data_IF_629179951478
#
_entry.id   IF_629179951478
#
_cell.length_a   1.000
_cell.length_b   1.000
_cell.length_c   1.000
_cell.angle_alpha   90.00
_cell.angle_beta   90.00
_cell.angle_gamma   90.00
#
_symmetry.space_group_name_H-M   'P 1'
#
loop_
_entity.id
_entity.type
_entity.pdbx_description
1 polymer ?
#
# COMPACT_ATOMS: atom_id res chain seq x y z
N UNK A 1 26.45 22.49 6.54
CA UNK A 1 25.13 23.54 6.49
C UNK A 1 25.14 23.66 5.07
N UNK A 2 24.16 23.62 4.01
CA UNK A 2 23.59 23.76 2.99
C UNK A 2 22.97 25.46 3.30
N UNK A 3 23.48 26.54 2.89
CA UNK A 3 22.77 27.65 2.60
C UNK A 3 21.33 27.48 1.53
N UNK A 4 20.02 27.50 2.57
CA UNK A 4 19.17 27.60 1.01
C UNK A 4 18.62 29.06 0.87
N UNK A 5 18.90 29.57 -0.46
CA UNK A 5 18.93 30.25 -1.26
C UNK A 5 17.31 30.64 -1.36
N UNK A 6 16.89 31.34 -0.14
CA UNK A 6 15.32 32.11 -0.28
C UNK A 6 15.52 32.96 -1.88
N UNK A 7 14.80 32.56 -2.84
CA UNK A 7 14.52 33.02 -3.54
C UNK A 7 13.48 34.32 -2.99
N UNK A 8 13.81 35.77 -3.00
CA UNK A 8 12.67 36.59 -2.57
C UNK A 8 11.70 36.69 -3.56
N UNK A 9 10.53 36.52 -3.24
CA UNK A 9 9.12 37.09 -4.02
C UNK A 9 9.50 38.39 -4.89
N UNK A 10 9.65 38.23 -6.02
CA UNK A 10 9.36 39.45 -7.03
C UNK A 10 8.44 40.60 -6.12
N UNK A 11 9.22 41.19 -5.57
CA UNK A 11 8.75 42.65 -5.04
C UNK A 11 8.09 43.76 -6.10
N UNK A 12 7.18 43.61 -6.96
CA UNK A 12 7.06 44.59 -7.35
C UNK A 12 7.21 45.90 -6.86
N UNK A 13 8.66 46.99 -7.20
CA UNK A 13 8.74 48.23 -6.76
C UNK A 13 7.72 48.79 -6.68
N UNK A 14 7.04 49.47 -6.33
CA UNK A 14 6.15 50.40 -6.67
C UNK A 14 7.10 51.69 -7.18
N UNK A 15 7.32 51.92 -8.07
CA UNK A 15 7.71 52.97 -8.22
C UNK A 15 6.98 54.31 -8.65
N UNK A 16 7.00 55.14 -7.77
CA UNK A 16 5.66 56.63 -7.15
C UNK A 16 5.60 57.30 -8.46
N UNK A 17 6.59 57.86 -9.49
CA UNK A 17 7.52 58.77 -10.12
C UNK A 17 6.35 58.57 -10.68
N UNK A 18 4.95 58.60 -11.27
CA UNK A 18 4.32 59.14 -12.14
C UNK A 18 2.93 59.15 -11.10
N UNK A 19 2.31 59.23 -10.10
CA UNK A 19 1.24 59.85 -9.25
C UNK A 19 1.21 60.91 -9.02
N UNK A 20 0.42 61.83 -9.93
CA UNK A 20 0.80 63.68 -9.84
C UNK A 20 0.25 63.85 -8.45
N UNK A 21 -1.32 63.41 -8.07
CA UNK A 21 -2.21 62.97 -6.76
C UNK A 21 -2.27 62.04 -5.92
N UNK A 22 -2.92 62.13 -4.89
CA UNK A 22 -3.31 60.86 -4.02
C UNK A 22 -5.21 60.84 -4.95
N UNK A 23 -5.93 61.52 -5.35
CA UNK A 23 -6.98 61.56 -6.16
C UNK A 23 -6.70 60.44 -7.40
N UNK A 24 -5.30 60.31 -7.95
CA UNK A 24 -4.99 60.36 -9.45
C UNK A 24 -4.58 58.35 -8.36
N UNK A 25 -3.95 58.47 -7.38
CA UNK A 25 -3.80 56.57 -6.85
C UNK A 25 -5.49 56.17 -6.12
N UNK A 26 -6.31 57.23 -5.94
CA UNK A 26 -7.39 56.76 -5.45
C UNK A 26 -8.49 56.05 -6.38
N UNK A 27 -8.14 56.65 -7.60
CA UNK A 27 -9.18 56.06 -8.78
C UNK A 27 -8.52 55.15 -9.52
N UNK A 28 -7.05 54.89 -9.58
CA UNK A 28 -6.22 53.49 -9.99
C UNK A 28 -6.06 52.22 -9.27
N UNK A 29 -6.66 52.47 -7.86
CA UNK A 29 -7.00 51.46 -6.70
C UNK A 29 -8.65 51.04 -6.97
N UNK A 30 -8.91 49.88 -7.68
CA UNK A 30 -10.10 49.27 -7.81
C UNK A 30 -10.21 48.61 -5.97
N UNK A 31 -11.26 48.86 -5.18
CA UNK A 31 -11.75 49.02 -3.93
C UNK A 31 -11.63 47.17 -3.73
N UNK A 32 -11.95 46.55 -4.22
CA UNK A 32 -12.45 45.13 -4.26
C UNK A 32 -11.35 44.35 -4.75
N UNK A 33 -10.15 44.91 -5.20
CA UNK A 33 -9.50 44.47 -6.36
C UNK A 33 -7.75 43.59 -5.66
N UNK A 34 -7.75 42.86 -5.18
CA UNK A 34 -6.12 42.81 -4.60
C UNK A 34 -5.44 41.43 -5.44
N UNK A 35 -4.36 41.76 -5.86
CA UNK A 35 -3.52 40.88 -6.61
C UNK A 35 -4.59 40.30 -8.06
N UNK A 36 -5.14 40.92 -8.55
CA UNK A 36 -6.01 40.27 -9.59
C UNK A 36 -7.21 39.25 -8.70
N UNK A 37 -7.13 39.10 -7.53
CA UNK A 37 -8.69 38.52 -6.41
C UNK A 37 -9.80 39.66 -6.32
N UNK A 38 -10.69 39.42 -7.20
CA UNK A 38 -12.23 40.35 -6.49
C UNK A 38 -13.17 40.03 -5.66
N UNK A 39 -13.19 40.50 -4.56
CA UNK A 39 -14.40 40.21 -3.31
C UNK A 39 -15.43 40.77 -3.89
N UNK A 40 -16.42 39.95 -3.84
CA UNK A 40 -17.87 40.12 -4.18
C UNK A 40 -19.24 39.24 -3.30
N UNK A 41 -20.06 39.96 -3.02
CA UNK A 41 -21.07 39.42 -2.26
C UNK A 41 -22.24 38.38 -3.81
N UNK A 42 -22.08 37.33 -3.38
CA UNK A 42 -22.82 36.59 -4.68
C UNK A 42 -24.04 35.80 -3.68
N UNK A 43 -25.35 35.42 -4.57
CA UNK A 43 -26.25 34.85 -4.11
C UNK A 43 -25.73 33.44 -4.25
N UNK A 44 -26.78 33.32 -3.35
CA UNK A 44 -26.02 31.39 -3.05
C UNK A 44 -26.54 30.56 -3.81
N UNK A 45 -27.79 30.85 -5.21
CA UNK A 45 -28.30 30.18 -5.90
C UNK A 45 -27.66 30.23 -7.40
N UNK A 46 -26.29 31.39 -7.34
CA UNK A 46 -25.19 31.56 -8.53
C UNK A 46 -24.47 30.97 -8.41
N UNK A 47 -24.18 29.79 -6.98
CA UNK A 47 -22.83 29.14 -6.70
C UNK A 47 -23.54 27.75 -6.99
N UNK A 48 -22.57 27.19 -7.58
CA UNK A 48 -22.31 25.54 -7.41
C UNK A 48 -21.24 25.05 -6.73
N UNK A 49 -21.16 23.75 -6.32
CA UNK A 49 -20.47 23.05 -5.90
C UNK A 49 -20.50 21.78 -6.65
N UNK A 50 -18.76 21.74 -6.94
CA UNK A 50 -18.82 20.11 -7.41
C UNK A 50 -17.70 19.13 -6.44
N UNK A 51 -18.00 17.98 -7.02
CA UNK A 51 -17.06 17.38 -5.82
C UNK A 51 -15.21 17.90 -5.58
N UNK A 52 -15.70 17.80 -3.76
CA UNK A 52 -14.15 18.10 -3.39
C UNK A 52 -13.75 17.08 -2.83
N UNK A 53 -12.22 17.62 -2.75
CA UNK A 53 -11.46 16.28 -2.11
C UNK A 53 -11.69 15.89 -0.76
N UNK A 54 -12.18 16.47 -0.34
CA UNK A 54 -12.94 16.13 1.25
C UNK A 54 -14.33 16.28 1.20
N UNK A 55 -14.83 15.26 1.79
CA UNK A 55 -16.00 14.91 1.59
C UNK A 55 -16.82 14.90 2.99
N UNK A 56 -16.07 14.70 3.85
CA UNK A 56 -16.70 14.81 5.27
C UNK A 56 -17.13 16.22 5.98
N UNK A 57 -17.40 16.76 6.05
CA UNK A 57 -17.64 18.20 6.73
C UNK A 57 -18.65 18.30 8.08
N UNK A 58 -17.29 18.62 9.24
CA UNK A 58 -17.97 18.49 10.44
C UNK A 58 -18.61 19.76 10.75
N UNK A 59 -19.12 20.12 11.78
CA UNK A 59 -19.91 21.32 12.66
C UNK A 59 -20.52 22.03 11.96
N UNK A 60 -21.35 21.63 10.83
CA UNK A 60 -22.05 22.52 10.08
C UNK A 60 -22.89 23.81 10.60
N UNK A 61 -23.94 22.88 11.87
CA UNK A 61 -25.01 23.35 12.05
C UNK A 61 -24.38 24.63 13.13
N UNK A 62 -23.65 24.66 14.36
CA UNK A 62 -22.27 25.40 14.59
C UNK A 62 -21.98 26.86 14.14
N UNK A 63 -21.67 26.41 12.66
CA UNK A 63 -21.10 27.49 12.41
C UNK A 63 -22.07 28.24 11.35
N UNK A 64 -23.51 27.62 10.83
CA UNK A 64 -24.58 27.91 10.79
C UNK A 64 -25.02 29.37 11.48
N UNK A 65 -25.32 28.78 12.79
CA UNK A 65 -25.45 29.66 13.99
C UNK A 65 -24.27 31.21 13.67
N UNK A 66 -23.37 30.79 14.02
CA UNK A 66 -22.73 31.58 13.90
C UNK A 66 -22.27 32.57 12.60
N UNK A 67 -23.01 32.32 11.49
CA UNK A 67 -22.88 33.24 10.42
C UNK A 67 -24.36 33.72 10.48
N UNK A 68 -24.97 33.38 11.09
CA UNK A 68 -26.38 34.47 11.68
C UNK A 68 -25.78 35.75 11.38
N UNK A 69 -24.44 35.62 12.46
CA UNK A 69 -24.35 37.71 13.17
C UNK A 69 -23.04 37.81 12.38
N UNK A 70 -23.00 37.00 10.88
CA UNK A 70 -22.23 37.75 9.83
C UNK A 70 -21.13 36.79 9.27
N UNK A 71 -20.63 36.67 7.97
CA UNK A 71 -19.56 36.10 7.43
C UNK A 71 -18.26 36.49 7.96
N UNK A 72 -17.49 35.91 8.97
CA UNK A 72 -16.07 36.55 9.08
C UNK A 72 -15.01 36.31 8.30
N UNK A 73 -15.39 35.34 7.15
CA UNK A 73 -14.20 34.84 6.46
C UNK A 73 -14.95 34.92 4.81
N UNK A 74 -14.48 35.33 3.51
CA UNK A 74 -14.80 34.99 2.10
C UNK A 74 -14.65 33.52 2.31
N UNK A 75 -15.87 33.18 0.96
CA UNK A 75 -15.52 31.35 0.38
C UNK A 75 -14.47 31.81 -1.32
N UNK A 76 -14.04 30.91 -1.90
CA UNK A 76 -13.30 31.56 -2.72
C UNK A 76 -13.80 30.69 -4.03
N UNK A 77 -14.16 31.23 -5.03
CA UNK A 77 -14.66 30.61 -6.56
C UNK A 77 -13.98 30.82 -7.34
N UNK A 78 -14.48 30.14 -8.57
CA UNK A 78 -14.08 30.26 -9.66
C UNK A 78 -15.52 31.11 -11.07
N UNK A 79 -15.12 31.66 -11.64
CA UNK A 79 -16.36 31.89 -12.90
C UNK A 79 -16.61 30.63 -13.31
N UNK A 80 -17.87 30.12 -14.07
CA UNK A 80 -17.81 28.77 -14.64
C UNK A 80 -18.08 29.76 -16.02
N UNK A 81 -18.15 28.82 -17.31
CA UNK A 81 -18.35 29.19 -18.30
C UNK A 81 -20.26 29.26 -18.95
N UNK A 82 -21.10 29.22 -17.97
CA UNK A 82 -22.56 28.94 -17.45
C UNK A 82 -23.17 30.20 -16.95
N UNK A 83 -21.67 31.22 -16.50
CA UNK A 83 -21.49 32.53 -15.97
C UNK A 83 -21.81 32.29 -14.41
N UNK A 84 -22.72 31.04 -14.02
CA UNK A 84 -22.40 31.01 -12.11
C UNK A 84 -20.97 31.06 -11.74
N UNK A 85 -21.20 30.47 -10.58
CA UNK A 85 -19.50 30.41 -9.56
C UNK A 85 -19.24 29.38 -9.33
N UNK A 86 -18.26 28.74 -9.40
CA UNK A 86 -18.00 27.40 -8.84
C UNK A 86 -16.79 27.19 -7.60
N UNK A 87 -17.57 26.97 -6.31
CA UNK A 87 -16.83 26.76 -5.32
C UNK A 87 -15.02 26.04 -5.92
N UNK A 88 -14.25 26.64 -5.35
CA UNK A 88 -12.87 25.89 -5.08
C UNK A 88 -12.57 25.70 -3.81
N UNK A 89 -12.86 26.75 -2.63
CA UNK A 89 -12.56 26.38 -1.19
C UNK A 89 -13.34 27.19 -0.31
N UNK A 90 -13.81 26.53 0.82
CA UNK A 90 -14.85 26.81 1.81
C UNK A 90 -16.32 26.73 1.62
N UNK A 91 -16.23 25.27 1.17
CA UNK A 91 -18.03 24.62 0.77
C UNK A 91 -18.25 24.30 2.49
N UNK A 92 -18.05 24.26 3.17
CA UNK A 92 -18.63 24.25 4.84
C UNK A 92 -19.29 25.54 5.20
N UNK A 93 -18.66 26.77 4.88
CA UNK A 93 -18.88 28.29 4.97
C UNK A 93 -20.12 28.06 4.07
N UNK A 94 -20.48 27.76 2.86
CA UNK A 94 -21.36 27.86 1.88
C UNK A 94 -22.75 27.04 2.47
N UNK A 95 -22.41 25.63 2.81
CA UNK A 95 -23.58 24.84 3.38
C UNK A 95 -24.23 25.46 4.86
N UNK A 96 -23.25 26.16 5.46
CA UNK A 96 -23.78 26.55 6.64
C UNK A 96 -24.14 27.91 6.55
N UNK A 97 -23.90 28.87 5.43
CA UNK A 97 -24.74 29.57 4.98
C UNK A 97 -26.24 29.32 4.15
N UNK A 98 -26.16 28.30 3.46
CA UNK A 98 -27.66 27.74 3.18
C UNK A 98 -28.67 27.18 4.43
N UNK A 99 -27.68 26.29 5.09
CA UNK A 99 -28.50 26.60 6.82
C UNK A 99 -28.95 27.42 7.17
N UNK A 100 -27.82 28.79 7.56
CA UNK A 100 -28.40 29.58 8.46
C UNK A 100 -29.61 30.58 7.54
N UNK A 101 -29.91 30.26 6.61
CA UNK A 101 -31.10 31.02 5.64
C UNK A 101 -30.33 32.53 4.96
N UNK A 102 -29.18 32.50 4.66
CA UNK A 102 -28.52 33.65 4.56
C UNK A 102 -29.37 32.94 2.73
N UNK A 103 -29.34 34.73 2.05
CA UNK A 103 -30.00 34.97 0.67
C UNK A 103 -28.03 34.49 -0.61
N UNK A 104 -27.12 35.79 0.43
CA UNK A 104 -26.21 35.92 -0.39
C UNK A 104 -24.67 35.59 0.56
N UNK A 105 -23.54 35.46 -0.32
CA UNK A 105 -22.23 34.58 0.88
C UNK A 105 -21.14 35.98 0.20
N UNK A 106 -20.42 36.45 0.78
CA UNK A 106 -19.28 37.31 0.70
C UNK A 106 -18.18 35.70 0.48
N UNK A 107 -17.44 36.63 -1.58
CA UNK A 107 -16.52 35.04 -2.27
C UNK A 107 -15.82 36.30 -2.46
N UNK A 108 -14.25 35.27 -2.96
CA UNK A 108 -13.32 35.57 -3.38
C UNK A 108 -13.11 35.26 -4.64
N UNK A 109 -13.59 35.85 -5.85
CA UNK A 109 -13.51 35.62 -7.20
C UNK A 109 -12.05 35.30 -7.50
N UNK A 110 -11.69 34.34 -7.55
CA UNK A 110 -10.28 33.71 -8.40
C UNK A 110 -10.13 33.06 -9.97
N UNK A 111 -9.46 33.40 -10.82
CA UNK A 111 -9.18 32.68 -11.72
C UNK A 111 -9.10 31.26 -12.23
N UNK A 112 -10.17 30.40 -13.07
CA UNK A 112 -10.66 29.27 -13.09
C UNK A 112 -9.30 28.29 -13.31
N UNK A 113 -9.46 27.19 -12.49
CA UNK A 113 -8.21 26.21 -12.45
C UNK A 113 -8.53 25.79 -14.43
N UNK A 114 -7.14 25.30 -15.41
CA UNK A 114 -7.47 25.69 -16.27
C UNK A 114 -8.13 24.28 -16.81
N UNK A 115 -7.90 22.89 -15.68
CA UNK A 115 -8.43 21.44 -15.86
C UNK A 115 -8.67 21.30 -14.83
N UNK A 116 -9.70 19.70 -14.44
CA UNK A 116 -10.21 19.36 -13.50
C UNK A 116 -8.82 19.01 -12.25
N UNK A 117 -7.36 18.40 -12.93
CA UNK A 117 -6.58 18.00 -12.24
C UNK A 117 -5.87 19.21 -11.46
N UNK A 118 -5.92 20.47 -11.96
CA UNK A 118 -5.03 21.63 -11.38
C UNK A 118 -6.42 22.00 -10.38
N UNK A 119 -7.46 21.77 -10.16
CA UNK A 119 -8.74 21.87 -9.26
C UNK A 119 -7.99 20.74 -8.29
N UNK A 120 -8.17 19.84 -8.56
CA UNK A 120 -7.71 18.73 -7.09
C UNK A 120 -6.42 18.77 -6.73
N UNK A 121 -5.04 19.36 -7.71
CA UNK A 121 -3.89 20.15 -6.83
C UNK A 121 -4.12 20.90 -5.95
N UNK A 122 -4.59 21.98 -6.32
CA UNK A 122 -5.28 23.23 -5.52
C UNK A 122 -5.69 23.03 -3.89
N UNK A 123 -6.74 21.94 -4.08
CA UNK A 123 -7.41 21.92 -3.10
C UNK A 123 -6.43 20.69 -2.66
N UNK A 124 -5.58 19.62 -3.24
CA UNK A 124 -4.80 18.86 -1.92
C UNK A 124 -3.79 19.64 -1.50
N UNK A 125 -2.92 20.47 -2.20
CA UNK A 125 -2.36 21.37 -1.64
C UNK A 125 -2.84 22.02 -0.45
N UNK A 126 -3.78 22.84 -0.30
CA UNK A 126 -4.87 23.48 0.25
C UNK A 126 -4.72 22.21 1.65
N UNK A 127 -5.58 21.52 2.02
CA UNK A 127 -5.27 21.00 2.66
C UNK A 127 -4.75 19.78 3.41
N UNK A 128 -3.21 19.72 2.44
CA UNK A 128 -2.06 19.14 3.25
C UNK A 128 -1.42 20.05 4.03
N UNK A 129 -1.27 21.78 3.59
CA UNK A 129 -0.91 22.54 4.53
C UNK A 129 -2.00 23.05 5.60
N UNK A 130 -2.86 22.32 5.92
CA UNK A 130 -3.73 22.47 7.22
C UNK A 130 -3.55 21.50 8.15
N UNK A 131 -2.50 20.52 7.61
CA UNK A 131 -2.44 19.20 8.52
C UNK A 131 -3.42 18.73 9.00
N UNK A 132 -4.58 18.34 7.92
CA UNK A 132 -6.11 18.19 8.24
C UNK A 132 -6.52 17.18 7.55
N UNK A 133 -5.63 16.17 6.47
CA UNK A 133 -5.97 15.48 5.49
C UNK A 133 -6.13 14.11 5.90
N UNK A 134 -7.73 13.67 6.00
CA UNK A 134 -7.81 11.54 6.09
C UNK A 134 -7.01 11.08 4.82
N UNK A 135 -6.50 9.63 5.06
CA UNK A 135 -6.00 9.27 4.64
C UNK A 135 -7.00 8.93 3.56
N UNK A 136 -8.02 8.27 3.44
CA UNK A 136 -9.52 8.01 2.70
C UNK A 136 -9.32 9.50 1.65
N UNK A 137 -8.99 10.45 1.76
CA UNK A 137 -9.61 11.88 0.63
C UNK A 137 -8.25 11.64 0.21
N UNK A 138 -7.48 11.35 -0.12
CA UNK A 138 -6.04 11.03 -0.05
C UNK A 138 -5.60 10.35 -1.12
N UNK A 139 -6.29 8.97 -0.70
CA UNK A 139 -6.01 8.25 -1.84
C UNK A 139 -6.90 7.96 -2.71
N UNK A 140 -8.34 8.63 -2.55
CA UNK A 140 -9.24 9.39 -3.51
C UNK A 140 -9.08 9.83 -4.60
N UNK A 141 -8.37 10.97 -3.70
CA UNK A 141 -7.77 12.16 -4.85
C UNK A 141 -6.62 12.09 -5.61
N UNK A 142 -5.96 10.70 -4.77
CA UNK A 142 -4.67 10.44 -5.94
C UNK A 142 -4.67 9.71 -6.88
N UNK A 143 -5.41 8.34 -6.88
CA UNK A 143 -6.60 7.89 -8.07
C UNK A 143 -7.70 8.71 -8.79
N UNK A 144 -7.95 9.56 -8.22
CA UNK A 144 -8.10 10.69 -9.53
C UNK A 144 -7.48 11.10 -10.31
N UNK A 145 -6.21 11.97 -9.79
CA UNK A 145 -4.95 12.06 -10.60
C UNK A 145 -4.49 11.34 -11.11
N UNK A 146 -4.48 10.11 -11.27
CA UNK A 146 -3.98 8.91 -11.61
C UNK A 146 -4.95 9.11 -13.21
N UNK A 147 -6.28 8.64 -12.88
CA UNK A 147 -7.45 8.31 -13.91
C UNK A 147 -7.31 9.54 -14.82
N UNK A 148 -6.89 10.93 -14.43
CA UNK A 148 -6.49 12.00 -15.37
C UNK A 148 -5.15 11.84 -16.50
N UNK A 149 -4.38 11.12 -15.86
CA UNK A 149 -2.91 10.59 -16.86
C UNK A 149 -1.82 10.96 -16.25
N UNK A 150 -2.16 11.45 -14.72
CA UNK A 150 -0.58 12.08 -13.97
C UNK A 150 0.17 10.82 -13.90
N UNK A 151 1.13 10.67 -13.95
CA UNK A 151 1.85 9.87 -13.16
C UNK A 151 2.51 9.77 -12.03
N UNK A 152 2.62 9.10 -10.90
CA UNK A 152 3.27 9.34 -9.69
C UNK A 152 4.42 10.20 -9.29
N UNK A 153 5.18 10.51 -10.48
CA UNK A 153 6.27 11.24 -10.78
C UNK A 153 5.66 12.81 -10.49
N UNK A 154 5.25 12.88 -11.30
CA UNK A 154 4.36 14.09 -11.33
C UNK A 154 3.42 14.78 -10.61
N UNK A 155 2.65 13.90 -9.80
CA UNK A 155 1.61 14.01 -9.04
C UNK A 155 2.91 14.50 -7.15
N UNK A 156 3.76 13.70 -7.45
CA UNK A 156 4.73 13.97 -6.40
C UNK A 156 5.74 15.08 -6.04
N UNK A 157 6.08 15.43 -7.44
CA UNK A 157 6.74 17.16 -7.85
C UNK A 157 5.68 18.29 -7.27
N UNK A 158 4.53 17.69 -7.82
CA UNK A 158 3.78 18.97 -7.71
C UNK A 158 3.12 19.58 -6.47
N UNK A 159 2.91 18.27 -5.57
CA UNK A 159 2.58 18.35 -4.17
C UNK A 159 4.02 18.13 -2.88
N UNK A 160 4.64 18.12 -3.74
CA UNK A 160 6.47 19.11 -2.93
C UNK A 160 6.99 17.25 -1.80
N UNK A 161 6.21 15.99 -2.52
CA UNK A 161 6.18 15.09 -1.79
C UNK A 161 7.11 13.86 -2.14
N UNK A 162 7.44 12.89 -1.70
CA UNK A 162 8.43 11.35 -2.54
C UNK A 162 7.57 10.97 -2.98
N UNK A 163 8.15 10.61 -4.26
CA UNK A 163 7.26 9.86 -5.03
C UNK A 163 6.93 8.18 -4.52
N UNK A 164 7.97 7.70 -3.54
CA UNK A 164 7.80 6.67 -2.61
C UNK A 164 6.49 6.67 -2.03
N UNK A 165 6.21 8.32 -0.63
CA UNK A 165 5.13 8.23 -0.48
C UNK A 165 3.67 8.05 -1.06
N UNK A 166 3.62 9.10 -2.50
CA UNK A 166 2.53 8.94 -3.33
C UNK A 166 2.65 7.45 -4.12
N UNK A 167 3.26 6.37 -4.27
CA UNK A 167 3.39 5.26 -5.15
C UNK A 167 2.62 4.67 -3.80
N UNK A 168 2.81 4.43 -2.58
CA UNK A 168 2.05 3.78 -1.53
C UNK A 168 0.55 4.10 -1.10
N UNK A 169 0.52 5.44 -1.80
CA UNK A 169 -1.31 5.59 -1.36
C UNK A 169 -1.69 5.42 -2.47
N UNK A 170 -1.21 5.63 -3.64
CA UNK A 170 -2.21 5.05 -4.89
C UNK A 170 -2.35 3.47 -5.30
N UNK A 171 -1.02 2.59 -4.49
CA UNK A 171 -1.20 1.00 -3.94
C UNK A 171 -2.63 0.95 -3.50
N UNK A 172 -3.00 1.39 -2.77
CA UNK A 172 -4.16 1.91 -1.77
C UNK A 172 -5.60 2.08 -2.19
N UNK A 173 -5.48 2.43 -3.59
CA UNK A 173 -6.77 2.58 -4.17
C UNK A 173 -7.56 1.26 -4.32
N UNK A 174 -6.59 0.31 -5.60
CA UNK A 174 -6.78 -1.01 -5.29
C UNK A 174 -6.90 -2.30 -4.17
N UNK A 175 -6.53 -1.90 -3.10
CA UNK A 175 -6.37 -2.62 -1.50
C UNK A 175 -7.76 -3.54 -1.31
N UNK A 176 -7.57 -4.31 -0.50
CA UNK A 176 -8.54 -5.15 -0.34
C UNK A 176 -9.66 -4.36 0.41
N UNK A 177 -11.20 -4.85 0.44
CA UNK A 177 -12.24 -3.94 0.79
C UNK A 177 -12.37 -3.29 1.85
N UNK A 178 -11.49 -4.16 3.00
CA UNK A 178 -11.31 -4.26 4.04
C UNK A 178 -10.72 -3.54 4.89
N UNK A 179 -9.44 -3.28 3.80
CA UNK A 179 -8.77 -2.22 3.99
C UNK A 179 -9.02 -0.82 3.84
N UNK A 180 -9.76 -0.44 3.12
CA UNK A 180 -10.57 0.46 2.55
C UNK A 180 -11.88 0.62 3.39
N UNK A 181 -12.47 0.03 4.03
CA UNK A 181 -12.99 0.32 5.27
C UNK A 181 -12.24 1.02 6.38
N UNK A 182 -10.98 0.07 6.94
CA UNK A 182 -10.87 0.39 7.96
C UNK A 182 -9.86 2.04 7.78
N UNK A 183 -9.51 2.19 6.90
CA UNK A 183 -8.87 3.57 6.71
C UNK A 183 -10.19 4.99 6.14
N UNK A 184 -11.41 4.47 5.86
CA UNK A 184 -12.56 4.79 5.93
C UNK A 184 -13.10 5.50 7.35
N UNK A 185 -13.12 4.46 8.37
CA UNK A 185 -13.28 4.34 9.91
C UNK A 185 -12.35 4.70 10.69
N UNK A 186 -11.03 5.05 10.17
CA UNK A 186 -10.23 5.86 10.48
C UNK A 186 -9.39 4.91 11.29
N UNK A 187 -9.13 3.60 11.66
CA UNK A 187 -8.66 2.87 12.49
C UNK A 187 -7.45 2.79 11.73
N UNK A 188 -7.33 3.54 10.35
CA UNK A 188 -5.50 3.31 10.07
C UNK A 188 -5.37 5.08 9.36
N UNK A 189 -4.64 5.15 9.44
CA UNK A 189 -4.28 7.06 9.09
C UNK A 189 -3.04 6.60 8.70
N UNK A 190 -1.63 6.63 8.93
CA UNK A 190 -0.72 5.74 8.20
C UNK A 190 -0.92 4.90 7.01
N UNK A 191 -0.26 5.64 5.29
CA UNK A 191 -0.25 4.93 4.48
C UNK A 191 0.96 3.67 4.49
N UNK A 192 1.62 3.69 5.29
CA UNK A 192 3.25 2.48 5.50
C UNK A 192 1.94 1.18 6.15
N UNK A 193 1.27 2.00 7.44
CA UNK A 193 0.33 0.45 8.06
C UNK A 193 -0.45 0.13 7.30
N UNK A 194 -1.17 0.89 6.09
CA UNK A 194 -2.39 0.10 5.36
C UNK A 194 -1.96 -0.81 4.68
N UNK A 195 -0.49 -0.50 4.06
CA UNK A 195 -0.22 -1.62 2.87
C UNK A 195 0.57 -2.94 3.85
N UNK A 196 1.18 -2.47 4.67
CA UNK A 196 1.61 -3.70 5.92
C UNK A 196 -0.42 -4.53 6.39
N UNK A 197 -1.06 -3.98 6.33
CA UNK A 197 -2.67 -4.71 6.48
C UNK A 197 -3.00 -5.64 5.31
N UNK A 198 -2.93 -4.46 4.33
CA UNK A 198 -3.76 -4.85 2.74
C UNK A 198 -2.60 -6.26 3.02
N UNK A 199 -1.24 -6.62 3.04
CA UNK A 199 -0.40 -7.75 2.65
C UNK A 199 -0.80 -8.91 4.09
N UNK A 200 -1.59 -8.36 4.84
CA UNK A 200 -1.90 -9.16 6.03
C UNK A 200 -3.34 -10.01 5.79
N UNK A 201 -4.11 -9.04 5.00
CA UNK A 201 -4.89 -9.93 4.30
C UNK A 201 -5.00 -10.70 3.21
N UNK A 202 -3.64 -10.22 2.34
CA UNK A 202 -3.27 -11.31 0.90
C UNK A 202 -3.32 -12.70 1.96
N UNK A 203 -2.65 -12.52 3.21
CA UNK A 203 -1.41 -13.80 3.86
C UNK A 203 -2.80 -14.43 4.55
N UNK A 204 -4.08 -14.31 5.13
CA UNK A 204 -4.64 -14.60 6.05
C UNK A 204 -5.79 -14.32 6.19
N UNK A 205 -6.95 -15.60 5.86
CA UNK A 205 -8.33 -15.32 5.63
C UNK A 205 -8.54 -14.97 7.42
N UNK A 206 -8.01 -15.02 8.22
CA UNK A 206 -8.27 -14.92 9.24
C UNK A 206 -7.91 -13.48 9.56
N UNK A 207 -7.46 -12.35 9.11
CA UNK A 207 -6.65 -11.19 9.05
C UNK A 207 -7.44 -10.25 10.00
N UNK A 208 -8.87 -10.04 9.58
CA UNK A 208 -9.62 -9.03 10.68
C UNK A 208 -9.58 -9.29 12.01
N UNK A 209 -10.28 -10.90 12.22
CA UNK A 209 -9.64 -11.28 14.18
C UNK A 209 -8.11 -10.87 14.52
N UNK A 210 -7.27 -11.18 13.60
CA UNK A 210 -6.16 -11.05 14.44
C UNK A 210 -6.31 -9.35 13.92
N UNK A 211 -6.44 -8.91 13.53
CA UNK A 211 -5.78 -7.08 13.40
C UNK A 211 -6.99 -6.33 14.12
N UNK A 212 -7.92 -6.60 15.32
CA UNK A 212 -8.72 -6.73 15.84
C UNK A 212 -8.00 -6.76 17.33
N UNK A 213 -7.15 -7.32 17.74
CA UNK A 213 -5.92 -7.62 18.74
C UNK A 213 -5.07 -6.74 18.70
N UNK A 214 -4.66 -5.81 17.41
CA UNK A 214 -4.09 -5.10 17.08
C UNK A 214 -4.04 -3.32 17.47
N UNK A 215 -5.43 -3.50 17.60
CA UNK A 215 -5.92 -2.09 17.99
C UNK A 215 -5.48 -1.48 19.56
N UNK A 216 -5.19 -0.32 19.35
CA UNK A 216 -5.06 0.37 20.28
C UNK A 216 -6.41 0.91 21.21
N UNK A 217 -6.31 1.93 22.10
CA UNK A 217 -7.79 2.41 22.98
C UNK A 217 -8.56 2.95 22.33
N UNK A 218 -7.68 4.07 21.13
CA UNK A 218 -8.53 4.45 20.10
C UNK A 218 -9.41 3.98 18.95
N UNK A 219 -9.11 2.72 18.89
CA UNK A 219 -9.29 1.34 17.75
C UNK A 219 -8.00 1.53 16.79
N UNK A 220 -6.99 2.08 16.83
CA UNK A 220 -6.26 2.56 15.67
C UNK A 220 -5.27 1.64 15.75
N UNK A 221 -4.84 0.87 14.59
CA UNK A 221 -4.03 0.32 14.42
C UNK A 221 -2.16 0.84 14.10
N UNK A 222 -1.51 0.67 15.08
CA UNK A 222 -0.33 1.24 15.32
C UNK A 222 0.64 0.56 13.75
N UNK A 223 1.58 1.39 12.98
CA UNK A 223 2.21 0.76 12.79
C UNK A 223 3.66 -0.31 12.95
N UNK A 224 3.96 -0.31 14.33
CA UNK A 224 4.63 -1.58 14.70
C UNK A 224 3.84 -2.84 15.39
N UNK A 225 2.27 -2.60 15.62
CA UNK A 225 1.60 -3.75 15.90
C UNK A 225 1.48 -4.58 14.13
N UNK A 226 1.02 -3.53 13.25
CA UNK A 226 0.23 -4.40 12.09
C UNK A 226 2.33 -4.96 11.67
N UNK A 227 3.09 -4.52 11.78
CA UNK A 227 4.41 -5.15 11.22
C UNK A 227 4.73 -6.19 12.36
N UNK A 228 4.39 -6.09 13.37
CA UNK A 228 4.52 -7.37 14.34
C UNK A 228 3.74 -9.01 13.99
N UNK A 229 2.48 -8.53 13.88
CA UNK A 229 1.67 -9.17 13.24
C UNK A 229 1.84 -9.96 11.74
N UNK A 230 2.63 -9.06 11.06
CA UNK A 230 3.04 -9.64 9.33
C UNK A 230 4.07 -10.72 9.74
N UNK A 231 5.05 -10.15 10.59
CA UNK A 231 6.32 -10.81 10.92
C UNK A 231 6.15 -12.38 11.26
N UNK A 232 5.15 -12.22 12.37
CA UNK A 232 4.43 -14.01 12.75
C UNK A 232 3.91 -14.19 12.13
N UNK A 233 2.89 -13.70 11.02
CA UNK A 233 2.49 -14.66 9.78
C UNK A 233 3.04 -15.20 8.94
N UNK A 234 4.59 -14.46 8.31
CA UNK A 234 5.91 -15.11 7.65
C UNK A 234 6.39 -16.15 8.25
N UNK A 235 6.92 -16.13 9.39
CA UNK A 235 7.27 -17.28 10.60
C UNK A 235 6.76 -17.93 10.67
N UNK A 236 5.10 -18.15 10.95
CA UNK A 236 4.47 -19.47 10.77
C UNK A 236 4.46 -19.98 9.31
N UNK A 237 4.39 -19.45 7.99
CA UNK A 237 4.34 -20.15 6.52
C UNK A 237 6.21 -20.56 6.65
N UNK A 238 6.96 -19.99 7.04
CA UNK A 238 7.90 -20.76 7.07
C UNK A 238 8.65 -21.92 7.51
N UNK A 239 7.58 -21.94 9.07
CA UNK A 239 7.67 -23.22 9.78
C UNK A 239 7.44 -24.28 9.28
N UNK A 240 6.10 -24.13 8.57
CA UNK A 240 4.98 -24.98 7.90
C UNK A 240 5.54 -25.43 6.52
N UNK A 241 6.51 -24.64 5.83
CA UNK A 241 6.97 -25.00 4.30
C UNK A 241 8.26 -25.94 5.10
N UNK A 242 9.06 -25.67 6.23
CA UNK A 242 10.34 -26.81 6.25
C UNK A 242 9.16 -27.79 6.85
N UNK A 243 8.51 -28.17 6.28
CA UNK A 243 8.51 -29.90 6.43
C UNK A 243 9.35 -30.16 6.33
N UNK A 244 10.11 -31.75 7.34
CA UNK A 244 11.24 -31.99 6.45
C UNK A 244 11.52 -32.19 5.63
N UNK A 245 12.56 -31.66 4.93
CA UNK A 245 13.21 -32.49 3.82
C UNK A 245 13.98 -34.11 4.56
N UNK A 246 13.13 -35.04 3.65
CA UNK A 246 13.12 -36.39 4.32
C UNK A 246 14.04 -37.00 3.23
N UNK A 247 15.68 -36.86 4.11
CA UNK A 247 16.64 -37.23 3.72
C UNK A 247 16.78 -38.77 3.16
N UNK A 248 17.39 -38.62 2.19
CA UNK A 248 17.00 -40.11 1.40
C UNK A 248 18.26 -40.75 2.61
N UNK A 249 18.15 -42.21 2.53
CA UNK A 249 19.48 -43.37 3.13
C UNK A 249 20.45 -42.92 3.00
N UNK A 250 21.08 -42.77 1.55
CA UNK A 250 22.69 -42.05 0.91
C UNK A 250 22.93 -40.91 1.41
N UNK A 251 22.03 -39.88 1.68
CA UNK A 251 22.10 -38.84 2.29
C UNK A 251 23.01 -38.85 4.14
N UNK A 252 22.62 -40.05 4.54
CA UNK A 252 23.00 -40.25 5.85
C UNK A 252 23.91 -41.39 6.32
N UNK A 253 24.57 -42.20 5.07
CA UNK A 253 25.95 -43.00 5.02
C UNK A 253 27.21 -42.11 5.25
N UNK A 254 27.66 -42.67 5.83
CA UNK A 254 29.28 -41.79 6.03
C UNK A 254 30.22 -42.45 5.10
N UNK A 255 31.17 -41.76 4.38
CA UNK A 255 32.17 -42.05 3.86
C UNK A 255 33.07 -43.79 3.69
N UNK A 256 32.93 -44.09 5.01
CA UNK A 256 33.45 -45.46 5.45
C UNK A 256 32.31 -46.55 5.57
N UNK A 257 31.45 -46.08 5.41
CA UNK A 257 29.96 -47.06 5.07
C UNK A 257 29.82 -47.55 3.46
N UNK A 258 29.81 -46.60 2.88
CA UNK A 258 30.31 -47.21 1.25
C UNK A 258 31.91 -48.19 1.22
N UNK A 259 30.81 -49.22 0.62
CA UNK A 259 32.16 -49.78 -0.20
C UNK A 259 32.97 -49.46 -0.97
N UNK A 260 34.70 -50.17 -0.89
CA UNK A 260 35.64 -49.77 -1.92
C UNK A 260 35.10 -50.45 -3.01
N UNK A 261 34.71 -48.70 -4.27
CA UNK A 261 34.42 -49.59 -5.36
C UNK A 261 33.18 -48.90 -6.08
N UNK A 262 32.38 -48.26 -4.71
CA UNK A 262 31.06 -47.41 -5.12
C UNK A 262 31.69 -46.05 -5.18
N UNK A 263 30.70 -45.62 -6.42
CA UNK A 263 30.84 -44.05 -6.55
C UNK A 263 29.65 -43.25 -5.97
N UNK A 264 29.63 -42.25 -5.63
CA UNK A 264 28.37 -41.32 -5.19
C UNK A 264 28.25 -40.47 -6.57
N UNK A 265 26.68 -40.48 -6.88
CA UNK A 265 26.67 -39.30 -7.89
C UNK A 265 25.52 -38.28 -7.17
N UNK A 266 25.64 -37.00 -8.04
CA UNK A 266 24.76 -35.55 -7.45
C UNK A 266 23.46 -36.07 -7.29
N UNK A 267 23.02 -35.01 -6.56
CA UNK A 267 21.39 -35.28 -6.02
C UNK A 267 20.58 -35.42 -7.02
N UNK A 268 19.90 -36.75 -7.15
CA UNK A 268 18.45 -37.31 -7.43
C UNK A 268 17.10 -36.40 -6.44
N UNK A 269 15.95 -36.28 -7.09
CA UNK A 269 15.01 -37.02 -5.62
C UNK A 269 15.30 -38.04 -5.09
N UNK A 270 15.34 -37.53 -3.58
CA UNK A 270 14.89 -38.84 -2.72
C UNK A 270 14.12 -39.74 -2.72
N UNK A 271 13.95 -41.27 -3.22
CA UNK A 271 13.26 -42.25 -3.29
C UNK A 271 13.38 -43.33 -2.83
N UNK A 272 12.68 -43.35 -2.11
CA UNK A 272 12.43 -44.54 -0.99
C UNK A 272 11.92 -45.84 -1.49
N UNK A 273 12.86 -46.50 -2.23
CA UNK A 273 12.45 -47.58 -2.66
C UNK A 273 12.67 -48.62 -2.32
N UNK A 274 11.58 -50.39 -1.31
CA UNK A 274 12.10 -50.93 -0.66
C UNK A 274 11.86 -51.98 -1.69
N UNK A 275 13.52 -53.35 -1.01
CA UNK A 275 13.63 -54.38 -2.17
C UNK A 275 14.07 -55.57 -1.03
N UNK A 276 13.90 -56.38 -1.85
CA UNK A 276 14.41 -58.02 -1.64
C UNK A 276 14.95 -58.54 -2.28
N UNK A 277 15.69 -59.38 -1.40
CA UNK A 277 16.67 -60.27 -2.72
C UNK A 277 17.15 -61.56 -1.85
N UNK A 278 17.57 -62.48 -2.00
CA UNK A 278 17.89 -63.94 -2.11
C UNK A 278 19.44 -63.51 -1.63
N UNK A 279 20.09 -63.88 -0.11
CA UNK A 279 21.05 -64.34 0.22
C UNK A 279 22.03 -65.25 -0.85
N UNK A 280 23.62 -65.18 -0.91
CA UNK A 280 23.85 -66.62 -1.09
C UNK A 280 23.53 -67.70 -0.34
N UNK A 281 23.78 -67.55 0.82
CA UNK A 281 23.27 -68.66 1.96
C UNK A 281 21.45 -68.82 1.70
N UNK A 282 20.78 -68.62 0.94
CA UNK A 282 19.33 -68.94 0.68
C UNK A 282 18.43 -68.44 0.85
N UNK A 283 18.92 -66.56 1.96
CA UNK A 283 17.89 -66.10 3.02
C UNK A 283 17.07 -65.13 2.35
N UNK A 284 16.06 -64.55 2.60
CA UNK A 284 15.61 -63.80 2.04
C UNK A 284 16.20 -61.96 3.09
N UNK A 285 16.31 -61.22 2.08
CA UNK A 285 16.80 -60.05 2.97
C UNK A 285 16.38 -59.02 1.98
N UNK A 286 15.63 -57.87 3.24
CA UNK A 286 14.98 -56.93 2.66
C UNK A 286 15.96 -55.37 2.93
N UNK A 287 15.83 -54.52 2.01
CA UNK A 287 16.54 -53.30 1.94
C UNK A 287 16.00 -52.33 1.16
N UNK A 288 16.86 -51.23 1.41
CA UNK A 288 15.79 -49.86 0.17
C UNK A 288 17.12 -49.90 -0.76
N UNK A 289 16.64 -49.75 -1.87
CA UNK A 289 17.39 -49.33 -2.88
C UNK A 289 18.40 -48.07 -2.73
N UNK A 290 19.54 -47.85 -3.49
CA UNK A 290 20.03 -46.26 -3.18
C UNK A 290 20.87 -46.09 -4.62
N UNK A 291 19.96 -45.80 -5.55
CA UNK A 291 20.01 -45.36 -7.15
C UNK A 291 21.71 -43.99 -7.18
N UNK A 292 21.05 -43.39 -6.26
CA UNK A 292 22.89 -42.58 -5.94
C UNK A 292 24.16 -43.05 -5.79
N UNK A 293 24.14 -44.11 -4.87
CA UNK A 293 25.49 -45.22 -5.84
C UNK A 293 25.88 -46.51 -6.86
N UNK A 294 26.72 -45.83 -7.70
CA UNK A 294 26.52 -46.76 -8.42
C UNK A 294 28.07 -47.89 -8.11
N UNK A 295 27.82 -49.32 -8.24
CA UNK A 295 28.49 -50.08 -8.07
C UNK A 295 29.32 -50.08 -9.45
N UNK A 296 30.58 -51.28 -9.08
CA UNK A 296 31.58 -50.83 -10.47
C UNK A 296 30.97 -52.00 -11.41
N UNK A 297 30.26 -52.98 -11.50
CA UNK A 297 29.49 -53.92 -12.14
C UNK A 297 28.12 -53.05 -12.95
N UNK A 298 28.13 -52.98 -13.69
CA UNK A 298 27.20 -51.98 -14.36
C UNK A 298 25.65 -52.77 -14.39
N UNK A 299 25.43 -54.23 -13.78
CA UNK A 299 24.61 -54.91 -13.93
C UNK A 299 24.32 -55.27 -12.80
N UNK A 300 25.01 -54.29 -11.66
CA UNK A 300 24.67 -54.21 -9.92
C UNK A 300 24.28 -53.16 -9.37
N UNK A 301 23.38 -53.07 -8.60
CA UNK A 301 22.62 -51.96 -7.99
C UNK A 301 23.46 -51.52 -6.48
N UNK A 302 23.15 -50.67 -5.80
CA UNK A 302 23.50 -50.74 -4.79
C UNK A 302 22.32 -50.34 -3.72
N UNK A 303 22.23 -51.83 -2.42
CA UNK A 303 20.78 -51.55 -1.55
C UNK A 303 21.48 -51.60 0.00
N UNK A 304 20.76 -51.09 0.70
CA UNK A 304 21.20 -50.93 2.06
C UNK A 304 20.11 -51.91 2.62
N UNK A 305 21.07 -52.39 3.24
CA UNK A 305 20.06 -53.59 4.03
C UNK A 305 19.50 -53.50 5.63
N UNK A 306 18.45 -53.48 5.82
CA UNK A 306 17.45 -53.34 6.79
C UNK A 306 18.39 -54.03 8.01
N UNK A 307 18.82 -55.12 7.65
CA UNK A 307 19.25 -55.95 9.38
C UNK A 307 20.21 -55.22 9.84
N UNK A 308 21.45 -54.80 8.81
CA UNK A 308 22.76 -54.80 9.34
C UNK A 308 23.29 -53.03 8.87
N UNK A 309 22.22 -52.53 8.19
CA UNK A 309 22.88 -51.00 7.49
C UNK A 309 24.11 -51.24 7.08
N UNK A 310 24.21 -52.53 6.39
CA UNK A 310 25.23 -51.93 5.42
C UNK A 310 24.73 -52.02 4.13
N UNK A 311 25.64 -51.32 3.51
CA UNK A 311 25.15 -51.19 1.84
C UNK A 311 25.98 -52.79 0.69
N UNK A 312 25.07 -53.25 0.17
CA UNK A 312 25.98 -54.19 -0.69
C UNK A 312 25.62 -53.95 -2.14
N UNK A 313 25.90 -54.55 -2.91
CA UNK A 313 25.93 -54.64 -4.57
C UNK A 313 24.87 -56.26 -4.65
N UNK A 314 24.08 -55.76 -5.63
CA UNK A 314 23.07 -56.71 -5.89
C UNK A 314 22.52 -57.07 -7.11
N UNK A 315 22.92 -58.27 -8.12
CA UNK A 315 22.56 -58.21 -8.98
C UNK A 315 20.97 -57.88 -9.86
N UNK A 316 20.72 -56.27 -10.55
CA UNK A 316 19.65 -56.10 -10.74
C UNK A 316 18.52 -57.39 -11.44
N UNK A 317 18.58 -58.23 -11.75
CA UNK A 317 17.95 -59.45 -11.76
C UNK A 317 17.35 -59.95 -10.60
N UNK A 318 18.27 -60.16 -9.75
CA UNK A 318 18.18 -60.59 -8.04
C UNK A 318 17.08 -60.06 -7.48
N UNK A 319 16.94 -58.86 -7.76
CA UNK A 319 16.03 -57.94 -7.37
C UNK A 319 14.34 -57.95 -6.96
N UNK A 320 13.70 -58.07 -6.08
CA UNK A 320 11.97 -58.20 -6.29
C UNK A 320 12.24 -56.36 -5.91
N UNK A 321 11.07 -55.44 -6.43
CA UNK A 321 10.39 -54.37 -5.48
C UNK A 321 9.50 -54.54 -4.72
N UNK A 322 9.31 -54.23 -3.60
CA UNK A 322 8.18 -54.36 -3.13
C UNK A 322 6.96 -53.24 -2.88
N UNK A 323 5.69 -53.84 -2.60
CA UNK A 323 4.76 -52.57 -3.06
C UNK A 323 4.94 -52.08 -1.62
N UNK A 324 3.99 -50.79 -1.66
CA UNK A 324 3.65 -50.09 -0.36
C UNK A 324 2.68 -50.84 0.64
N UNK A 325 1.96 -51.76 -0.35
CA UNK A 325 0.81 -52.82 0.15
C UNK A 325 1.51 -53.64 1.66
N UNK A 326 3.01 -54.05 1.04
CA UNK A 326 4.19 -54.87 1.64
C UNK A 326 4.48 -54.70 2.83
N UNK A 327 4.79 -53.04 3.26
CA UNK A 327 5.26 -52.91 3.70
C UNK A 327 5.19 -52.19 5.23
N UNK A 328 3.23 -52.25 5.29
CA UNK A 328 2.24 -51.76 6.52
C UNK A 328 1.61 -53.33 7.02
N UNK A 329 2.67 -54.72 6.89
CA UNK A 329 2.34 -55.94 7.62
C UNK A 329 3.23 -55.57 8.86
#
# INVERSE_FOLDING_TARGET
>A
MKTFKINKPKTQSFNPKNIKSLTDFSSSVEPNKVNGKTLKTIPLDQIDAKPQVRTVMENIGELAESMKSGQLLPISVAKSENGNYVILQGERRWLAAKQAGLSEIEAIVVEAPKNEADRIFGQLTENIQRENMKLCDLVSSISDLVQLGHNQTEIAKRLGKDRTYISRIASLASAHPLVKQFINDSFINDPQTAQIVNSIFEKSANAERLLASCRDEDGCISRPAAQRLLNSLNASKESHEKKQKVKSYEDRLKKKEIPNGIRRVPSAAPVNIAVSFLSESGHLINGHLLPRLIAKNPNEVCVLCEKDHKVVSVPADKIILQSISELQK
#
